data_IF_947509510539
#
_entry.id   IF_947509510539
#
_cell.length_a   1.000
_cell.length_b   1.000
_cell.length_c   1.000
_cell.angle_alpha   90.00
_cell.angle_beta   90.00
_cell.angle_gamma   90.00
#
_symmetry.space_group_name_H-M   'P 1'
#
loop_
_entity.id
_entity.type
_entity.pdbx_description
1 polymer ?
#
# COMPACT_ATOMS: atom_id res chain seq x y z
N UNK A 1 0.52 -15.34 17.14
CA UNK A 1 -0.97 -14.77 16.30
C UNK A 1 -0.70 -14.80 15.22
N UNK A 2 -1.82 -15.32 14.14
CA UNK A 2 -2.06 -15.70 13.43
C UNK A 2 -1.40 -14.60 12.10
N UNK A 3 -1.49 -13.41 12.21
CA UNK A 3 -0.95 -12.77 11.46
C UNK A 3 0.53 -12.83 11.38
N UNK A 4 1.46 -13.22 12.61
CA UNK A 4 2.78 -13.11 12.48
C UNK A 4 3.21 -14.75 11.54
N UNK A 5 2.38 -15.93 11.47
CA UNK A 5 2.30 -17.09 11.14
C UNK A 5 2.13 -16.84 9.56
N UNK A 6 0.96 -16.56 9.41
CA UNK A 6 0.55 -16.01 7.81
C UNK A 6 1.95 -15.28 6.99
N UNK A 7 2.54 -14.08 7.46
CA UNK A 7 3.74 -13.32 6.51
C UNK A 7 4.82 -14.07 7.18
N UNK A 8 4.95 -15.11 7.95
CA UNK A 8 6.11 -15.89 7.69
C UNK A 8 6.04 -16.81 6.79
N UNK A 9 5.09 -17.71 6.35
CA UNK A 9 4.66 -18.73 5.29
C UNK A 9 4.44 -17.62 4.21
N UNK A 10 4.12 -16.44 4.18
CA UNK A 10 4.77 -15.62 2.78
C UNK A 10 6.11 -15.72 2.52
N UNK A 11 6.31 -15.80 3.51
CA UNK A 11 8.35 -15.23 3.58
C UNK A 11 8.37 -14.07 3.83
N UNK A 12 7.65 -13.22 4.23
CA UNK A 12 7.98 -11.65 4.43
C UNK A 12 9.12 -11.83 5.71
N UNK A 13 10.15 -10.50 5.21
CA UNK A 13 11.44 -10.28 5.98
C UNK A 13 11.16 -10.35 7.33
N UNK A 14 12.05 -11.55 8.26
CA UNK A 14 11.86 -11.62 9.34
C UNK A 14 12.19 -10.33 10.56
N UNK A 15 12.90 -9.29 9.62
CA UNK A 15 13.15 -8.05 10.32
C UNK A 15 11.88 -7.39 10.25
N UNK A 16 11.02 -7.20 9.34
CA UNK A 16 10.07 -6.83 9.18
C UNK A 16 8.97 -7.48 10.49
N UNK A 17 8.66 -9.04 10.65
CA UNK A 17 8.23 -9.36 11.77
C UNK A 17 8.14 -9.31 12.82
N UNK A 18 9.88 -9.06 12.99
CA UNK A 18 9.85 -9.45 14.38
C UNK A 18 9.95 -7.40 14.82
N UNK A 19 10.24 -6.52 13.98
CA UNK A 19 9.40 -5.10 14.74
C UNK A 19 7.89 -5.44 14.64
N UNK A 20 7.19 -5.47 13.92
CA UNK A 20 5.36 -5.70 13.86
C UNK A 20 5.41 -6.31 15.55
N UNK A 21 5.87 -7.31 15.91
CA UNK A 21 6.20 -8.25 17.18
C UNK A 21 6.47 -7.43 18.19
N UNK A 22 7.32 -6.89 17.94
CA UNK A 22 7.80 -5.69 19.35
C UNK A 22 6.41 -4.61 18.99
N UNK A 23 6.42 -4.40 18.13
CA UNK A 23 5.04 -3.17 18.47
C UNK A 23 3.92 -3.82 18.64
N UNK A 24 3.43 -4.65 18.42
CA UNK A 24 1.89 -5.60 18.90
C UNK A 24 2.33 -5.68 20.52
N UNK A 25 3.12 -6.17 21.03
CA UNK A 25 3.63 -6.21 22.45
C UNK A 25 3.27 -4.71 23.60
N UNK A 26 3.41 -3.46 22.47
CA UNK A 26 2.95 -2.53 23.44
C UNK A 26 1.69 -1.81 23.78
N UNK A 27 1.69 -2.26 24.62
CA UNK A 27 0.26 -1.41 25.79
C UNK A 27 -0.27 -0.47 25.17
N UNK A 28 0.58 0.82 25.07
CA UNK A 28 -0.17 1.97 24.39
C UNK A 28 -0.25 1.95 22.96
N UNK A 29 -0.05 1.11 22.01
CA UNK A 29 -0.54 1.00 20.68
C UNK A 29 -1.83 -0.76 20.51
N UNK A 30 -2.23 -0.93 21.89
CA UNK A 30 -3.13 -1.57 21.93
C UNK A 30 -4.62 -1.04 22.41
N UNK A 31 -3.99 0.28 22.49
CA UNK A 31 -5.37 0.78 23.34
C UNK A 31 -5.60 2.56 23.19
N UNK A 32 -4.94 3.26 22.08
CA UNK A 32 -4.60 4.65 22.47
C UNK A 32 -4.21 5.16 20.85
N UNK A 33 -4.46 4.69 20.02
CA UNK A 33 -4.12 5.69 18.71
C UNK A 33 -5.05 4.49 17.63
N UNK A 34 -6.34 5.91 17.38
CA UNK A 34 -7.65 4.96 16.55
C UNK A 34 -7.23 4.44 15.20
N UNK A 35 -6.10 4.36 14.56
CA UNK A 35 -5.68 3.96 13.35
C UNK A 35 -4.83 3.00 13.44
N UNK A 36 -3.81 2.79 14.46
CA UNK A 36 -2.46 2.21 14.66
C UNK A 36 -2.74 1.20 15.68
N UNK A 37 -3.85 0.39 15.51
CA UNK A 37 -4.26 -0.86 16.17
C UNK A 37 -3.85 -2.17 16.14
N UNK A 38 -2.98 -3.02 16.61
CA UNK A 38 -2.68 -4.57 16.50
C UNK A 38 -3.97 -5.21 16.54
N UNK A 39 -3.81 -6.32 15.07
CA UNK A 39 -5.06 -7.15 14.67
C UNK A 39 -5.20 -8.23 15.20
N UNK A 40 -6.54 -8.52 16.36
CA UNK A 40 -6.33 -9.63 17.07
C UNK A 40 -6.57 -10.77 16.00
N UNK A 41 -6.44 -12.42 16.44
CA UNK A 41 -6.87 -13.40 15.41
C UNK A 41 -7.65 -13.42 15.48
N UNK A 42 -9.06 -13.28 15.67
CA UNK A 42 -10.62 -13.00 15.39
C UNK A 42 -10.48 -12.19 14.12
N UNK A 43 -10.57 -11.10 14.37
CA UNK A 43 -10.47 -9.80 13.26
C UNK A 43 -9.40 -10.26 12.10
N UNK A 44 -8.45 -10.53 12.04
CA UNK A 44 -7.67 -11.53 11.35
C UNK A 44 -8.14 -12.46 10.35
N UNK A 45 -8.70 -13.47 10.87
CA UNK A 45 -9.54 -14.08 10.20
C UNK A 45 -10.75 -13.93 9.58
N UNK A 46 -11.40 -13.17 10.36
CA UNK A 46 -12.95 -12.45 9.42
C UNK A 46 -12.52 -11.71 8.30
N UNK A 47 -11.11 -11.01 8.38
CA UNK A 47 -10.70 -10.08 7.11
C UNK A 47 -10.24 -11.06 5.98
N UNK A 48 -9.40 -11.93 6.47
CA UNK A 48 -9.16 -13.14 5.16
C UNK A 48 -9.97 -13.64 4.54
N UNK A 49 -11.07 -14.33 5.50
CA UNK A 49 -12.33 -14.93 5.38
C UNK A 49 -13.08 -13.87 3.79
N UNK A 50 -13.14 -12.38 4.18
CA UNK A 50 -13.48 -11.44 3.48
C UNK A 50 -12.49 -11.65 2.02
N UNK A 51 -10.88 -11.17 1.82
CA UNK A 51 -10.06 -11.42 1.05
C UNK A 51 -10.17 -12.33 0.27
N UNK A 52 -10.15 -13.63 1.03
CA UNK A 52 -10.47 -14.52 0.02
C UNK A 52 -11.80 -14.82 -1.15
N UNK A 53 -12.52 -13.88 -0.84
CA UNK A 53 -14.00 -13.53 -1.55
C UNK A 53 -13.49 -13.31 -2.70
N UNK A 54 -12.30 -12.07 -3.16
CA UNK A 54 -12.19 -11.34 -4.12
C UNK A 54 -10.49 -11.39 -4.75
N UNK A 55 -10.31 -11.42 -5.79
CA UNK A 55 -9.13 -11.58 -6.43
C UNK A 55 -8.66 -10.83 -6.34
N UNK A 56 -9.20 -9.59 -5.89
CA UNK A 56 -8.08 -7.86 -5.42
C UNK A 56 -7.22 -8.01 -4.71
N UNK A 57 -7.97 -8.76 -3.41
CA UNK A 57 -7.14 -8.76 -2.04
C UNK A 57 -6.01 -9.97 -2.10
N UNK A 58 -5.74 -10.98 -3.11
CA UNK A 58 -5.45 -12.18 -2.94
C UNK A 58 -3.75 -12.13 -2.18
N UNK A 59 -3.27 -10.98 -2.45
CA UNK A 59 -1.89 -10.53 -2.26
C UNK A 59 -1.64 -10.04 -0.58
N UNK A 60 -2.91 -9.88 -0.64
CA UNK A 60 -2.75 -8.82 0.79
C UNK A 60 -2.95 -9.45 2.25
N UNK A 61 -2.24 -9.15 3.38
CA UNK A 61 -2.60 -9.19 4.55
C UNK A 61 -2.49 -8.13 5.67
N UNK A 62 -3.93 -8.23 6.51
CA UNK A 62 -3.94 -7.16 7.29
C UNK A 62 -2.97 -7.54 8.30
N UNK A 63 -2.16 -5.96 8.86
CA UNK A 63 -0.98 -5.48 9.88
C UNK A 63 -1.38 -4.71 10.99
N UNK A 64 -2.55 -3.99 10.61
CA UNK A 64 -3.44 -2.45 11.40
C UNK A 64 -4.52 -2.47 11.33
N UNK A 65 -5.19 -2.00 12.17
CA UNK A 65 -6.39 -1.69 11.82
C UNK A 65 -7.11 -0.16 12.39
N UNK A 66 -7.66 0.36 12.08
CA UNK A 66 -8.47 1.45 13.05
C UNK A 66 -10.10 1.00 13.47
N UNK A 67 -10.14 -0.28 13.40
CA UNK A 67 -11.93 -0.73 13.98
C UNK A 67 -13.07 -0.18 13.31
N UNK A 68 -12.77 0.72 12.45
CA UNK A 68 -13.82 1.61 11.72
C UNK A 68 -13.74 1.15 9.92
N UNK A 69 -12.91 -0.24 9.50
CA UNK A 69 -13.20 -0.68 8.76
C UNK A 69 -12.21 -0.21 7.34
N UNK A 70 -10.62 0.31 8.10
CA UNK A 70 -9.61 0.91 7.38
C UNK A 70 -8.59 0.27 8.31
N UNK A 71 -7.75 -0.32 7.05
CA UNK A 71 -6.66 -1.03 7.23
C UNK A 71 -4.76 -0.66 6.82
N UNK A 72 -4.15 -1.03 7.57
CA UNK A 72 -2.62 -1.40 7.10
C UNK A 72 -2.47 -2.62 6.15
N UNK A 73 -2.16 -2.89 5.28
CA UNK A 73 -2.10 -4.27 4.42
C UNK A 73 -0.78 -4.21 4.57
N UNK A 74 0.23 -5.38 4.35
CA UNK A 74 1.46 -5.73 3.67
C UNK A 74 1.09 -7.07 2.32
N UNK A 75 1.86 -6.47 1.40
CA UNK A 75 1.61 -7.43 0.44
C UNK A 75 2.81 -8.26 0.63
N UNK A 76 2.18 -9.95 0.77
CA UNK A 76 1.91 -10.76 0.32
C UNK A 76 2.40 -11.90 -1.00
N UNK A 77 2.47 -11.30 -1.83
CA UNK A 77 2.63 -11.70 -3.28
C UNK A 77 2.76 -10.84 -4.25
N UNK A 78 3.41 -11.15 -5.48
CA UNK A 78 3.37 -10.78 -6.52
C UNK A 78 4.52 -9.82 -6.73
N UNK A 79 4.57 -8.28 -7.55
CA UNK A 79 5.60 -7.87 -7.95
C UNK A 79 5.86 -6.77 -6.62
N UNK A 80 4.69 -6.28 -5.25
CA UNK A 80 4.65 -5.88 -4.79
C UNK A 80 5.27 -6.27 -3.35
N UNK A 81 5.43 -7.26 -3.45
CA UNK A 81 6.13 -7.92 -1.78
C UNK A 81 6.91 -7.43 -0.84
N UNK A 82 6.08 -7.41 0.37
CA UNK A 82 6.95 -6.06 1.41
C UNK A 82 6.41 -5.53 1.64
N UNK A 83 6.29 -4.70 0.43
CA UNK A 83 5.36 -3.34 0.54
C UNK A 83 4.54 -2.74 1.36
N UNK A 84 3.91 -2.06 2.10
CA UNK A 84 2.64 -1.72 2.30
C UNK A 84 1.97 -0.82 1.72
N UNK A 85 0.66 -0.81 1.90
CA UNK A 85 -0.57 -0.13 1.31
C UNK A 85 -1.48 0.42 2.38
N UNK A 86 -2.20 1.10 2.57
CA UNK A 86 -3.24 1.64 3.19
C UNK A 86 -4.49 1.59 2.64
N UNK A 87 -5.57 0.38 2.83
CA UNK A 87 -7.11 0.16 2.57
C UNK A 87 -7.81 0.58 3.00
N UNK A 88 -8.72 1.02 2.37
CA UNK A 88 -9.60 2.40 2.37
C UNK A 88 -11.21 1.65 1.69
N UNK A 89 -12.12 1.31 3.11
CA UNK A 89 -13.38 0.99 2.83
C UNK A 89 -13.93 1.43 1.35
N UNK A 90 -13.95 2.91 1.21
CA UNK A 90 -14.58 3.61 0.46
C UNK A 90 -13.86 3.25 -1.43
N UNK A 91 -12.63 2.97 -0.84
CA UNK A 91 -11.78 2.85 -2.23
C UNK A 91 -10.72 1.96 -2.26
N UNK A 92 -11.24 0.64 -2.09
CA UNK A 92 -10.76 -0.86 -2.20
C UNK A 92 -9.42 -0.99 -2.97
N UNK A 93 -9.71 -0.07 -4.15
CA UNK A 93 -8.56 -0.58 -5.83
C UNK A 93 -7.69 0.12 -5.76
N UNK A 94 -7.52 1.20 -4.41
CA UNK A 94 -6.02 2.19 -4.28
C UNK A 94 -5.04 1.40 -3.32
N UNK A 95 -4.91 0.46 -3.46
CA UNK A 95 -3.72 -0.03 -2.93
C UNK A 95 -2.64 0.25 -3.66
N UNK A 96 -2.33 1.34 -3.77
CA UNK A 96 -0.54 1.95 -3.74
C UNK A 96 -0.07 1.64 -2.70
N UNK A 97 1.34 1.05 -3.12
CA UNK A 97 2.03 0.92 -1.90
C UNK A 97 2.53 2.66 -1.09
N UNK A 98 2.54 2.95 -0.19
CA UNK A 98 3.02 3.87 0.61
C UNK A 98 4.33 3.69 1.38
N UNK A 99 4.43 2.38 2.02
CA UNK A 99 6.05 2.40 2.48
C UNK A 99 6.57 1.45 1.57
N UNK A 100 8.07 1.08 1.94
CA UNK A 100 9.09 -0.13 1.71
C UNK A 100 8.51 -1.26 2.24
N UNK A 101 8.20 -1.33 3.28
CA UNK A 101 8.22 -1.80 4.22
C UNK A 101 7.59 -1.76 5.49
N UNK A 102 7.08 -3.09 6.13
CA UNK A 102 6.23 -3.04 7.62
C UNK A 102 7.39 -2.37 8.67
N UNK A 103 8.96 -2.06 8.53
CA UNK A 103 9.46 -1.81 9.50
C UNK A 103 9.18 0.08 9.16
N UNK A 104 9.25 0.37 8.13
CA UNK A 104 9.03 1.54 7.36
C UNK A 104 7.86 2.28 8.31
N UNK A 105 7.39 1.37 7.74
CA UNK A 105 5.88 2.06 8.84
C UNK A 105 5.92 2.39 10.19
N UNK A 106 6.30 1.29 10.78
CA UNK A 106 6.34 1.42 12.20
C UNK A 106 7.30 2.42 12.49
N UNK A 107 8.48 2.76 11.94
CA UNK A 107 9.11 3.67 12.34
C UNK A 107 8.27 4.82 12.37
N UNK A 108 7.91 5.48 10.89
CA UNK A 108 6.73 6.62 11.02
C UNK A 108 5.71 6.83 11.80
N UNK A 109 5.16 5.70 12.00
CA UNK A 109 4.08 5.71 12.79
C UNK A 109 4.63 5.65 14.96
N UNK A 110 6.15 5.68 15.26
CA UNK A 110 6.82 5.89 16.38
C UNK A 110 7.44 7.69 15.77
N UNK A 111 7.87 8.02 15.01
CA UNK A 111 8.55 9.24 14.73
C UNK A 111 7.55 10.45 14.97
N UNK A 112 6.16 9.76 14.81
CA UNK A 112 5.01 11.02 14.78
C UNK A 112 4.24 10.59 15.58
N UNK A 113 4.04 10.84 16.69
CA UNK A 113 3.20 10.33 18.10
C UNK A 113 2.28 11.00 17.97
N UNK A 114 2.05 12.50 17.28
CA UNK A 114 1.13 13.28 17.19
C UNK A 114 -0.16 12.77 16.30
N UNK A 115 0.11 11.77 15.30
CA UNK A 115 -0.45 11.57 13.85
C UNK A 115 -0.98 10.17 14.51
N UNK A 116 -2.88 10.75 14.21
CA UNK A 116 -4.00 9.18 15.05
C UNK A 116 -4.32 8.38 13.90
N UNK A 117 -4.06 9.20 12.59
CA UNK A 117 -5.13 8.09 11.35
C UNK A 117 -4.09 8.59 9.86
N UNK A 118 -4.14 7.63 9.19
CA UNK A 118 -3.72 8.22 7.99
C UNK A 118 -4.10 9.36 7.37
N UNK A 119 -4.75 10.20 7.58
CA UNK A 119 -5.36 11.73 7.01
C UNK A 119 -4.34 12.77 7.46
N UNK A 120 -3.85 12.18 9.08
CA UNK A 120 -3.05 13.24 9.83
C UNK A 120 -1.50 13.20 9.52
N UNK A 121 -1.67 11.52 9.15
CA UNK A 121 0.00 11.28 8.26
C UNK A 121 0.34 11.87 7.10
N UNK A 122 -0.83 11.79 6.35
CA UNK A 122 -0.91 12.97 5.01
C UNK A 122 -1.13 14.22 5.32
N UNK A 123 -0.98 15.19 6.05
CA UNK A 123 -1.17 16.42 6.48
C UNK A 123 -0.05 17.10 7.05
N UNK A 124 1.19 15.94 7.34
CA UNK A 124 2.26 15.99 7.84
C UNK A 124 3.42 16.31 6.66
N UNK A 125 4.61 17.31 7.08
CA UNK A 125 5.49 17.92 6.12
C UNK A 125 6.17 16.35 5.06
N UNK A 126 6.52 17.00 3.76
CA UNK A 126 6.79 16.17 2.89
C UNK A 126 8.19 15.33 3.31
N UNK A 127 7.74 13.67 2.52
CA UNK A 127 8.47 12.79 3.17
C UNK A 127 8.21 11.54 4.19
N UNK A 128 7.12 12.23 4.69
CA UNK A 128 6.45 11.00 5.78
C UNK A 128 6.40 9.66 4.59
N UNK A 129 5.33 9.84 3.67
CA UNK A 129 5.75 8.24 2.68
C UNK A 129 6.76 8.02 2.17
N UNK A 130 7.08 6.81 1.92
CA UNK A 130 8.12 6.71 0.51
C UNK A 130 7.82 6.81 -0.78
N UNK A 131 6.22 6.19 -0.60
CA UNK A 131 5.75 6.88 -2.27
C UNK A 131 4.40 7.46 -1.91
N UNK A 132 3.92 8.06 -2.98
CA UNK A 132 4.80 8.97 -3.99
C UNK A 132 5.73 9.91 -3.46
N UNK A 133 7.13 9.69 -4.24
CA UNK A 133 7.75 11.20 -3.29
C UNK A 133 8.95 11.70 -4.27
N UNK A 134 9.08 12.88 -4.16
CA UNK A 134 10.11 13.80 -4.98
C UNK A 134 11.42 13.74 -4.99
N UNK A 135 11.36 12.99 -3.57
CA UNK A 135 12.98 12.93 -3.81
C UNK A 135 13.56 10.79 -3.21
N UNK A 136 12.47 10.40 -4.14
CA UNK A 136 12.65 9.08 -3.91
C UNK A 136 13.55 8.74 -5.13
N UNK A 137 15.12 8.46 -4.69
CA UNK A 137 16.12 7.91 -5.46
C UNK A 137 15.96 6.42 -5.87
N UNK A 138 16.39 5.90 -6.82
CA UNK A 138 16.35 4.44 -6.88
C UNK A 138 17.28 3.85 -6.49
N UNK A 139 16.07 2.84 -5.86
CA UNK A 139 16.67 1.77 -5.41
C UNK A 139 16.32 0.76 -5.75
N UNK A 140 17.50 -0.63 -5.46
CA UNK A 140 17.82 -1.81 -5.79
C UNK A 140 16.37 -2.55 -6.05
N UNK A 141 15.92 -2.97 -6.76
CA UNK A 141 14.76 -3.92 -7.50
C UNK A 141 13.19 -3.14 -8.07
N UNK A 142 13.62 -1.61 -7.54
CA UNK A 142 12.18 -0.93 -8.05
C UNK A 142 11.64 -0.89 -9.51
N UNK A 143 13.01 -0.38 -10.65
CA UNK A 143 12.44 -0.87 -11.98
C UNK A 143 11.88 -2.16 -12.03
N UNK A 144 12.62 -3.35 -11.78
CA UNK A 144 11.89 -4.80 -11.87
C UNK A 144 10.74 -4.86 -11.30
N UNK A 145 10.32 -4.42 -10.40
CA UNK A 145 8.94 -4.05 -9.65
C UNK A 145 8.35 -3.82 -10.53
N UNK A 146 8.35 -2.32 -11.19
CA UNK A 146 7.55 -1.45 -12.28
C UNK A 146 7.45 -2.83 -13.76
N UNK A 147 8.52 -3.25 -14.02
CA UNK A 147 8.78 -4.25 -15.35
C UNK A 147 7.44 -5.68 -14.58
N UNK A 148 8.02 -5.85 -13.61
CA UNK A 148 6.89 -7.12 -13.52
C UNK A 148 5.57 -6.75 -13.35
N UNK A 149 4.76 -5.79 -12.34
CA UNK A 149 3.65 -4.91 -12.57
C UNK A 149 3.21 -5.16 -13.84
N UNK A 150 3.91 -4.07 -15.09
CA UNK A 150 3.37 -4.39 -16.47
C UNK A 150 3.33 -5.69 -16.88
N UNK A 151 4.15 -7.11 -16.70
CA UNK A 151 3.76 -8.11 -16.95
C UNK A 151 2.52 -8.54 -16.07
N UNK A 152 2.27 -8.54 -15.37
CA UNK A 152 1.23 -8.77 -14.09
C UNK A 152 0.18 -8.52 -14.93
N UNK A 153 -0.23 -6.80 -15.48
CA UNK A 153 -1.49 -6.42 -15.56
C UNK A 153 -1.47 -7.21 -16.91
N UNK A 154 -0.77 -7.62 -18.02
CA UNK A 154 -0.38 -8.37 -19.28
C UNK A 154 -1.04 -9.53 -19.09
N UNK A 155 -0.88 -10.15 -17.62
CA UNK A 155 -1.61 -11.48 -17.68
C UNK A 155 -2.62 -11.95 -17.11
N UNK A 156 -3.36 -10.12 -16.51
CA UNK A 156 -4.76 -10.45 -15.98
C UNK A 156 -6.20 -11.42 -16.69
N UNK A 157 -6.45 -12.22 -15.96
CA UNK A 157 -7.50 -12.80 -16.43
C UNK A 157 -9.02 -11.37 -16.76
N UNK A 158 -9.23 -11.19 -18.50
CA UNK A 158 -10.13 -10.07 -18.78
C UNK A 158 -11.54 -10.96 -18.06
N UNK A 159 -11.70 -12.18 -18.10
CA UNK A 159 -12.78 -12.28 -17.95
C UNK A 159 -13.15 -12.66 -15.56
N UNK A 160 -12.36 -12.08 -15.47
CA UNK A 160 -12.25 -11.73 -13.83
C UNK A 160 -13.24 -10.70 -13.40
N UNK A 161 -14.38 -10.72 -12.93
CA UNK A 161 -15.61 -9.60 -12.10
C UNK A 161 -14.47 -8.71 -11.53
N UNK A 162 -13.37 -8.95 -10.94
CA UNK A 162 -12.80 -7.58 -10.23
C UNK A 162 -11.09 -7.49 -11.73
N UNK A 163 -11.45 -7.62 -12.32
CA UNK A 163 -10.26 -7.31 -13.46
C UNK A 163 -10.00 -5.63 -13.89
N UNK A 164 -11.09 -5.13 -13.62
CA UNK A 164 -10.87 -3.70 -13.78
C UNK A 164 -10.05 -3.06 -12.23
N UNK A 165 -10.58 -3.50 -11.62
CA UNK A 165 -9.83 -2.94 -10.07
C UNK A 165 -8.71 -4.09 -9.61
N UNK A 166 -8.58 -4.99 -10.16
CA UNK A 166 -6.88 -5.65 -10.33
C UNK A 166 -5.89 -5.08 -11.34
N UNK A 167 -6.59 -4.60 -12.19
CA UNK A 167 -5.56 -3.44 -13.15
C UNK A 167 -5.24 -2.02 -12.75
N UNK A 168 -6.19 -1.64 -11.95
CA UNK A 168 -6.20 -0.31 -11.50
C UNK A 168 -5.15 -0.06 -10.20
N UNK A 169 -5.38 -1.21 -9.53
CA UNK A 169 -4.69 -1.11 -8.62
C UNK A 169 -3.07 -1.43 -9.00
N UNK A 170 -2.48 -2.03 -9.75
CA UNK A 170 -1.25 -2.18 -10.50
C UNK A 170 -0.51 -1.09 -11.13
N UNK A 171 -1.62 -0.25 -12.13
CA UNK A 171 -1.90 1.00 -12.21
C UNK A 171 -0.93 2.04 -11.14
N UNK A 172 -1.83 2.09 -10.52
CA UNK A 172 -1.03 3.11 -9.24
C UNK A 172 0.08 2.88 -8.60
N UNK A 173 0.04 1.42 -8.61
CA UNK A 173 1.16 1.03 -7.94
C UNK A 173 2.10 1.93 -9.03
N UNK A 174 2.34 1.78 -10.21
CA UNK A 174 3.54 1.83 -11.32
C UNK A 174 3.73 3.31 -11.04
N UNK A 175 2.55 3.98 -10.94
CA UNK A 175 2.81 5.65 -10.98
C UNK A 175 2.94 6.12 -9.81
N UNK A 176 2.86 5.73 -8.62
CA UNK A 176 3.40 6.01 -7.35
C UNK A 176 5.18 5.47 -6.88
N UNK A 177 5.23 4.21 -7.75
CA UNK A 177 7.01 3.73 -7.94
C UNK A 177 7.73 4.24 -8.64
N UNK A 178 6.92 5.12 -9.60
CA UNK A 178 7.77 6.08 -10.45
C UNK A 178 8.15 7.12 -10.14
N UNK A 179 9.66 7.84 -11.16
CA UNK A 179 10.57 8.83 -10.27
C UNK A 179 10.58 10.01 -11.68
N UNK A 180 11.22 11.13 -11.15
CA UNK A 180 10.41 12.60 -12.13
C UNK A 180 11.23 11.79 -13.53
N UNK A 181 12.37 11.37 -13.79
CA UNK A 181 12.99 11.18 -15.20
C UNK A 181 11.78 10.06 -15.46
N UNK A 182 11.15 9.20 -15.01
CA UNK A 182 10.24 8.42 -15.31
C UNK A 182 8.65 8.54 -16.17
N UNK A 183 8.31 10.17 -15.56
CA UNK A 183 6.61 10.76 -15.28
C UNK A 183 6.02 10.27 -16.97
N UNK A 184 6.97 10.65 -18.10
CA UNK A 184 7.14 10.60 -19.73
C UNK A 184 6.55 9.17 -19.98
N UNK A 185 6.99 8.06 -19.26
CA UNK A 185 7.44 6.78 -19.35
C UNK A 185 6.29 6.22 -18.91
N UNK A 186 6.01 6.18 -17.60
CA UNK A 186 5.17 5.81 -16.58
C UNK A 186 4.21 6.24 -15.98
N UNK A 187 3.60 7.52 -15.98
CA UNK A 187 2.49 8.30 -15.86
C UNK A 187 1.79 8.79 -17.24
N UNK A 188 2.74 9.26 -17.91
CA UNK A 188 2.06 10.03 -19.06
C UNK A 188 1.30 9.01 -19.95
N UNK A 189 1.54 8.35 -19.99
CA UNK A 189 0.32 6.99 -21.12
C UNK A 189 -1.01 6.93 -20.11
N UNK A 190 -1.04 6.86 -19.23
CA UNK A 190 -2.57 6.47 -18.43
C UNK A 190 -3.39 7.90 -18.28
N UNK A 191 -3.05 9.30 -19.27
CA UNK A 191 -3.60 10.31 -19.25
C UNK A 191 -4.65 9.79 -20.37
N UNK A 192 -4.75 9.21 -21.25
CA UNK A 192 -5.42 8.82 -22.13
C UNK A 192 -6.19 7.35 -21.74
N UNK A 193 -6.08 6.93 -20.47
CA UNK A 193 -6.61 5.68 -20.48
C UNK A 193 -8.04 5.62 -20.29
N UNK A 194 -8.97 4.61 -20.94
CA UNK A 194 -10.16 4.33 -20.99
C UNK A 194 -10.93 4.07 -19.30
N UNK A 195 -10.02 4.33 -18.19
CA UNK A 195 -10.88 4.08 -17.51
C UNK A 195 -10.87 5.11 -16.37
N UNK A 196 -11.58 6.31 -16.34
CA UNK A 196 -11.59 7.44 -15.73
C UNK A 196 -11.18 7.38 -14.46
N UNK A 197 -10.74 6.83 -13.72
CA UNK A 197 -10.33 6.47 -12.34
C UNK A 197 -8.70 6.54 -12.63
N UNK A 198 -8.78 5.32 -13.48
CA UNK A 198 -7.06 5.90 -13.90
C UNK A 198 -6.39 6.73 -14.55
N UNK A 199 -6.85 7.42 -14.77
CA UNK A 199 -7.01 8.69 -15.54
C UNK A 199 -6.73 9.70 -14.90
N UNK A 200 -7.99 10.31 -14.07
CA UNK A 200 -8.13 10.56 -12.82
C UNK A 200 -6.77 10.83 -11.90
N UNK A 201 -6.03 9.73 -11.52
CA UNK A 201 -5.26 8.99 -10.25
C UNK A 201 -3.88 9.62 -11.26
N UNK A 202 -3.91 9.35 -12.76
CA UNK A 202 -2.38 9.72 -13.25
C UNK A 202 -2.63 11.19 -13.55
N UNK A 203 -3.81 12.01 -13.83
CA UNK A 203 -3.60 13.58 -13.52
C UNK A 203 -3.14 14.25 -12.42
N UNK A 204 -3.75 13.37 -11.30
CA UNK A 204 -3.09 13.70 -10.04
C UNK A 204 -1.47 13.22 -9.48
N UNK A 205 -1.08 12.58 -9.96
CA UNK A 205 0.10 12.13 -10.11
C UNK A 205 0.92 13.07 -11.14
N UNK A 206 0.56 13.65 -12.04
CA UNK A 206 0.84 14.57 -12.99
C UNK A 206 1.40 16.44 -12.36
N UNK A 207 0.16 16.61 -11.15
CA UNK A 207 -0.18 17.70 -10.58
C UNK A 207 1.27 17.65 -9.77
N UNK A 208 1.27 16.42 -9.04
CA UNK A 208 2.49 15.85 -7.80
C UNK A 208 3.62 16.62 -8.65
N UNK A 209 4.13 15.93 -9.56
CA UNK A 209 5.34 15.74 -10.79
C UNK A 209 5.24 17.72 -11.12
N UNK A 210 4.66 17.76 -11.03
CA UNK A 210 4.88 19.79 -11.58
C UNK A 210 4.88 20.55 -9.92
N UNK A 211 5.27 19.77 -8.78
CA UNK A 211 5.04 20.63 -8.00
C UNK A 211 3.50 21.32 -7.05
N UNK A 212 2.39 21.11 -7.58
CA UNK A 212 1.70 21.12 -7.39
C UNK A 212 1.08 20.68 -5.71
N UNK A 213 0.68 21.14 -5.01
CA UNK A 213 0.10 20.26 -3.78
C UNK A 213 -1.01 19.47 -4.12
N UNK A 214 -1.30 18.29 -3.83
CA UNK A 214 -2.37 17.05 -4.17
C UNK A 214 -2.30 15.95 -3.18
N UNK A 215 -3.00 15.22 -3.05
CA UNK A 215 -3.37 14.20 -2.28
C UNK A 215 -3.52 12.72 -2.96
N UNK A 216 -2.98 11.83 -2.78
CA UNK A 216 -3.32 10.74 -3.49
C UNK A 216 -3.49 9.55 -2.24
#
# INVERSE_FOLDING_TARGET
MKVFEELRKAGIDSHDIEQLEKFYGEERFIRGRDSFIAVEDEDFEGMQDFFNDYTLFNDLKVILTDENSNYWCVFVGGARKGMVCHLDHEEQDQQQPRFKSISRLLEVIEQHEEAYDFDELRELPENVFDFPSKTLEDFQGRKQIIEQLYQEIDNLDTEDESYDQNRSSRIYSIIVLSIASEVETHIKPFLDDEDDYVREFAETAMKFWRGKIVTF
#
